data_IF_561595045154
#
_entry.id   IF_561595045154
#
_cell.length_a   1.000
_cell.length_b   1.000
_cell.length_c   1.000
_cell.angle_alpha   90.00
_cell.angle_beta   90.00
_cell.angle_gamma   90.00
#
_symmetry.space_group_name_H-M   'P 1'
#
loop_
_entity.id
_entity.type
_entity.pdbx_description
1 polymer ?
#
# COMPACT_ATOMS: atom_id res chain seq x y z
N UNK A 1 -44.04 -1.29 10.30
CA UNK A 1 -44.96 -1.25 8.92
C UNK A 1 -43.77 -0.93 8.14
N UNK A 2 -42.67 -0.68 8.27
CA UNK A 2 -41.89 -0.72 7.13
C UNK A 2 -41.38 -1.14 6.44
N UNK A 3 -41.04 -3.57 6.97
CA UNK A 3 -41.37 -4.76 6.50
C UNK A 3 -42.22 -4.97 5.18
N UNK A 4 -43.34 -4.14 4.97
CA UNK A 4 -44.46 -4.16 3.98
C UNK A 4 -43.97 -3.24 2.89
N UNK A 5 -43.81 -2.37 2.84
CA UNK A 5 -43.05 -1.75 2.01
C UNK A 5 -41.99 -1.91 0.88
N UNK A 6 -40.87 -2.47 1.91
CA UNK A 6 -40.24 -3.55 1.06
C UNK A 6 -40.41 -4.17 -0.15
N UNK A 7 -41.36 -5.46 0.71
CA UNK A 7 -42.33 -6.72 0.16
C UNK A 7 -42.77 -6.07 -1.72
N UNK A 8 -43.02 -4.35 -1.27
CA UNK A 8 -43.91 -4.12 -2.15
C UNK A 8 -42.60 -3.72 -3.50
N UNK A 9 -41.88 -2.85 -3.32
CA UNK A 9 -40.96 -2.46 -4.17
C UNK A 9 -40.57 -3.30 -4.52
N UNK A 10 -40.24 -5.05 -4.21
CA UNK A 10 -39.35 -5.96 -5.27
C UNK A 10 -40.55 -6.88 -6.05
N UNK A 11 -41.85 -6.53 -5.89
CA UNK A 11 -42.90 -6.63 -6.61
C UNK A 11 -43.15 -6.34 -7.84
N UNK A 12 -43.15 -4.61 -7.69
CA UNK A 12 -44.07 -3.77 -8.49
C UNK A 12 -42.75 -2.78 -9.27
N UNK A 13 -42.36 -3.33 -10.72
CA UNK A 13 -41.46 -2.39 -11.48
C UNK A 13 -41.18 -0.74 -11.66
N UNK A 14 -42.49 0.16 -11.18
CA UNK A 14 -42.62 0.80 -10.85
C UNK A 14 -42.30 1.70 -9.62
N UNK A 15 -42.25 0.97 -8.17
CA UNK A 15 -41.74 1.19 -6.87
C UNK A 15 -40.36 0.79 -6.32
N UNK A 16 -39.56 0.36 -7.80
CA UNK A 16 -38.06 -0.01 -7.50
C UNK A 16 -37.31 0.76 -6.81
N UNK A 17 -37.72 2.21 -6.94
CA UNK A 17 -37.32 3.44 -6.28
C UNK A 17 -36.80 3.14 -5.00
N UNK A 18 -38.06 2.65 -4.20
CA UNK A 18 -38.17 2.11 -2.98
C UNK A 18 -37.31 1.08 -2.66
N UNK A 19 -36.34 0.06 -3.54
CA UNK A 19 -35.85 -0.48 -3.12
C UNK A 19 -34.31 -0.03 -2.69
N UNK A 20 -34.34 1.38 -3.46
CA UNK A 20 -32.94 2.30 -3.82
C UNK A 20 -33.25 3.05 -2.19
N UNK A 21 -34.56 3.67 -2.19
CA UNK A 21 -34.60 4.66 -0.75
C UNK A 21 -34.67 3.54 0.38
N UNK A 22 -34.98 2.74 0.54
CA UNK A 22 -35.76 1.67 1.71
C UNK A 22 -34.64 0.42 2.01
N UNK A 23 -34.05 -0.06 0.57
CA UNK A 23 -33.02 -1.01 0.87
C UNK A 23 -31.99 -1.07 1.84
N UNK A 24 -31.21 -1.83 2.14
CA UNK A 24 -29.95 -2.20 3.46
C UNK A 24 -28.97 -2.31 2.09
N UNK A 25 -28.95 -2.27 0.73
CA UNK A 25 -27.76 -1.70 0.08
C UNK A 25 -27.23 -0.81 0.51
N UNK A 26 -25.61 -0.59 0.96
CA UNK A 26 -24.85 0.44 1.01
C UNK A 26 -24.62 0.81 -0.04
N UNK A 27 -25.14 2.37 -0.19
CA UNK A 27 -25.25 3.28 -1.71
C UNK A 27 -23.52 3.12 -2.25
N UNK A 28 -22.80 2.98 -1.33
CA UNK A 28 -21.37 3.12 -1.31
C UNK A 28 -20.75 1.99 -1.61
N UNK A 29 -19.56 1.83 -1.79
CA UNK A 29 -18.77 0.51 -2.09
C UNK A 29 -17.91 0.93 -0.61
N UNK A 30 -17.40 -0.86 -0.30
CA UNK A 30 -16.41 -0.19 0.77
C UNK A 30 -14.98 0.58 0.46
N UNK A 31 -14.46 0.30 -0.61
CA UNK A 31 -13.60 1.81 -1.38
C UNK A 31 -13.99 2.94 -1.47
N UNK A 32 -15.10 2.90 -1.63
CA UNK A 32 -16.01 4.68 -1.77
C UNK A 32 -16.08 5.28 -0.52
N UNK A 33 -16.51 4.00 0.56
CA UNK A 33 -16.71 4.46 1.85
C UNK A 33 -15.78 4.82 2.79
N UNK A 34 -14.52 3.92 2.62
CA UNK A 34 -13.31 4.15 2.85
C UNK A 34 -12.63 5.76 2.79
N UNK A 35 -13.02 5.61 1.05
CA UNK A 35 -12.08 7.01 0.22
C UNK A 35 -12.87 7.81 1.06
N UNK A 36 -14.33 8.08 1.60
CA UNK A 36 -15.03 9.12 2.13
C UNK A 36 -14.21 9.44 3.23
N UNK A 37 -14.21 8.33 4.08
CA UNK A 37 -13.53 8.28 5.71
C UNK A 37 -12.31 9.25 5.85
N UNK A 38 -11.44 8.68 4.98
CA UNK A 38 -9.51 9.19 4.58
C UNK A 38 -10.13 10.89 4.49
N UNK A 39 -10.97 11.08 2.97
CA UNK A 39 -10.81 12.16 2.67
C UNK A 39 -11.66 13.46 4.05
N UNK A 40 -12.26 13.27 4.59
CA UNK A 40 -13.20 13.57 5.71
C UNK A 40 -11.79 13.44 7.05
N UNK A 41 -10.24 13.31 6.77
CA UNK A 41 -9.69 13.19 8.28
C UNK A 41 -10.33 12.60 9.26
N UNK A 42 -11.11 11.19 8.95
CA UNK A 42 -11.43 10.45 9.77
C UNK A 42 -10.60 9.20 9.84
N UNK A 43 -9.62 8.62 10.83
CA UNK A 43 -8.89 7.74 10.69
C UNK A 43 -9.33 6.52 11.68
N UNK A 44 -10.57 7.23 12.75
CA UNK A 44 -11.28 6.43 13.74
C UNK A 44 -12.03 5.59 12.84
N UNK A 45 -12.64 5.90 12.19
CA UNK A 45 -14.01 4.96 11.14
C UNK A 45 -13.01 4.10 10.66
N UNK A 46 -12.29 4.67 9.49
CA UNK A 46 -11.31 4.16 8.84
C UNK A 46 -10.43 2.91 9.33
N UNK A 47 -10.11 2.73 10.43
CA UNK A 47 -9.86 1.85 11.54
C UNK A 47 -10.65 0.81 11.90
N UNK A 48 -11.99 0.98 12.50
CA UNK A 48 -13.06 0.20 12.60
C UNK A 48 -13.44 -0.25 11.05
N UNK A 49 -13.11 -0.08 10.08
CA UNK A 49 -13.77 -0.46 8.78
C UNK A 49 -12.66 -1.98 8.69
N UNK A 50 -11.51 -1.37 8.59
CA UNK A 50 -10.02 -2.38 8.57
C UNK A 50 -10.63 -3.70 9.32
N UNK A 51 -10.89 -2.97 10.62
CA UNK A 51 -10.90 -4.38 11.93
C UNK A 51 -12.48 -5.08 11.11
N UNK A 52 -13.29 -4.44 11.07
CA UNK A 52 -14.76 -5.00 10.29
C UNK A 52 -14.39 -6.28 9.34
N UNK A 53 -13.65 -5.83 8.64
CA UNK A 53 -12.98 -6.67 7.21
C UNK A 53 -12.53 -7.85 7.88
N UNK A 54 -11.29 -7.21 8.89
CA UNK A 54 -10.30 -8.48 9.22
C UNK A 54 -11.08 -9.20 9.80
N UNK A 55 -12.11 -9.53 10.82
CA UNK A 55 -12.90 -10.47 11.48
C UNK A 55 -13.49 -11.70 10.23
N UNK A 56 -13.77 -11.59 8.83
CA UNK A 56 -13.54 -12.30 8.35
C UNK A 56 -12.33 -12.54 7.24
N UNK A 57 -11.23 -11.90 7.65
CA UNK A 57 -10.39 -11.58 6.17
C UNK A 57 -9.13 -11.67 7.01
N UNK A 58 -8.11 -11.03 6.46
CA UNK A 58 -6.78 -10.54 6.98
C UNK A 58 -6.95 -8.79 6.58
N UNK A 59 -6.16 -8.04 7.40
CA UNK A 59 -5.18 -6.64 7.10
C UNK A 59 -5.00 -6.86 5.38
N UNK A 60 -3.58 -7.96 5.36
CA UNK A 60 -3.14 -7.54 4.26
C UNK A 60 -4.76 -7.58 3.19
N UNK A 61 -5.85 -8.34 3.15
CA UNK A 61 -6.11 -8.42 2.01
C UNK A 61 -7.79 -6.71 1.97
N UNK A 62 -7.56 -6.31 3.17
CA UNK A 62 -7.94 -4.96 3.83
C UNK A 62 -7.47 -3.92 2.48
N UNK A 63 -6.10 -3.85 2.91
CA UNK A 63 -4.48 -2.86 2.53
C UNK A 63 -4.75 -3.44 0.84
N UNK A 64 -4.91 -4.72 0.33
CA UNK A 64 -5.35 -4.98 -1.07
C UNK A 64 -6.61 -4.49 -2.07
N UNK A 65 -7.58 -4.99 -1.32
CA UNK A 65 -8.77 -4.62 -1.95
C UNK A 65 -9.70 -3.75 -1.67
N UNK A 66 -9.12 -2.90 -0.83
CA UNK A 66 -9.91 -1.66 0.06
C UNK A 66 -8.88 -0.11 -0.18
N UNK A 67 -7.82 0.00 0.91
CA UNK A 67 -7.07 1.03 0.99
C UNK A 67 -6.07 0.92 -0.54
N UNK A 68 -5.63 0.39 -1.12
CA UNK A 68 -4.66 0.83 -2.22
C UNK A 68 -5.79 1.28 -3.53
N UNK A 69 -6.90 0.53 -4.12
CA UNK A 69 -7.95 1.33 -4.70
C UNK A 69 -8.26 2.02 -4.04
N UNK A 70 -8.55 2.72 -2.70
CA UNK A 70 -8.64 4.27 -2.61
C UNK A 70 -7.58 5.13 -2.73
N UNK A 71 -6.59 4.60 -2.63
CA UNK A 71 -5.63 5.73 -2.75
C UNK A 71 -4.97 5.94 -4.21
N UNK A 72 -5.62 4.47 -5.17
CA UNK A 72 -5.77 4.63 -6.86
C UNK A 72 -6.44 5.89 -7.39
N UNK A 73 -7.63 5.82 -6.89
CA UNK A 73 -8.96 6.54 -7.11
C UNK A 73 -8.50 8.24 -6.67
N UNK A 74 -7.90 8.23 -5.18
CA UNK A 74 -7.22 9.79 -5.01
C UNK A 74 -5.91 9.97 -5.84
N UNK A 75 -5.24 9.56 -6.13
CA UNK A 75 -4.75 10.16 -7.59
C UNK A 75 -4.78 10.06 -8.38
N UNK A 76 -6.08 9.35 -9.00
CA UNK A 76 -6.97 9.73 -9.89
C UNK A 76 -7.59 10.87 -10.50
N UNK A 77 -8.12 11.01 -8.86
CA UNK A 77 -9.15 12.44 -8.99
C UNK A 77 -7.93 13.92 -8.68
N UNK A 78 -6.78 13.41 -7.87
CA UNK A 78 -5.57 14.23 -8.35
C UNK A 78 -5.21 14.61 -9.37
N UNK A 79 -4.89 13.79 -10.42
CA UNK A 79 -4.15 13.95 -11.73
C UNK A 79 -5.74 14.50 -12.28
N UNK A 80 -6.55 14.77 -12.34
CA UNK A 80 -7.79 15.43 -12.90
C UNK A 80 -8.21 16.84 -12.42
N UNK A 81 -7.11 16.78 -11.18
CA UNK A 81 -7.34 18.55 -9.94
C UNK A 81 -8.57 18.48 -9.34
N UNK A 82 -9.27 17.17 -9.25
CA UNK A 82 -10.62 17.54 -8.39
C UNK A 82 -10.19 17.08 -6.96
N UNK A 83 -9.38 16.63 -6.69
CA UNK A 83 -8.35 16.66 -5.35
C UNK A 83 -7.63 17.78 -5.32
N UNK A 84 -7.69 18.58 -4.72
CA UNK A 84 -6.31 19.66 -4.30
C UNK A 84 -5.35 18.93 -3.66
N UNK A 85 -4.19 19.69 -3.86
CA UNK A 85 -2.56 19.17 -3.57
C UNK A 85 -2.98 18.74 -2.21
N UNK A 86 -3.07 19.66 -1.29
CA UNK A 86 -3.01 19.50 0.22
C UNK A 86 -3.64 18.61 1.00
N UNK A 87 -4.73 18.34 0.25
CA UNK A 87 -5.70 16.65 0.55
C UNK A 87 -4.96 15.70 0.62
N UNK A 88 -3.88 15.50 -0.48
CA UNK A 88 -3.12 14.05 -0.26
C UNK A 88 -1.94 14.41 1.00
N UNK A 89 -1.67 14.98 1.35
CA UNK A 89 -1.37 14.72 2.98
C UNK A 89 -2.33 14.52 4.01
N UNK A 90 -3.77 15.04 4.02
CA UNK A 90 -4.27 14.20 4.66
C UNK A 90 -4.67 12.80 4.40
N UNK A 91 -4.45 12.63 3.34
CA UNK A 91 -4.84 10.92 2.72
C UNK A 91 -3.89 10.22 3.69
N UNK A 92 -2.37 10.63 3.29
CA UNK A 92 -1.23 10.00 3.53
C UNK A 92 -1.51 10.21 5.20
N UNK A 93 -1.76 11.51 6.05
CA UNK A 93 -2.24 11.21 7.63
C UNK A 93 -2.75 10.42 8.54
N UNK A 94 -4.35 10.40 7.31
CA UNK A 94 -5.20 9.67 8.00
C UNK A 94 -4.84 7.48 8.19
N UNK A 95 -4.24 7.50 6.84
CA UNK A 95 -3.62 6.13 6.25
C UNK A 95 -2.36 6.18 7.66
N UNK A 96 -1.54 6.89 7.95
CA UNK A 96 -0.47 6.96 8.72
C UNK A 96 -1.21 6.24 10.41
N UNK A 97 -1.83 7.22 10.46
CA UNK A 97 -2.81 7.04 11.86
C UNK A 97 -3.76 6.02 12.08
N UNK A 98 -4.49 5.41 11.10
CA UNK A 98 -5.07 4.48 10.68
C UNK A 98 -4.14 3.03 10.97
N UNK A 99 -3.05 3.22 10.40
CA UNK A 99 -1.70 2.00 10.71
C UNK A 99 -1.35 1.96 12.22
N UNK A 100 -0.95 2.78 12.28
CA UNK A 100 -0.97 3.32 13.82
C UNK A 100 -1.55 2.43 15.17
N UNK A 101 -3.22 2.74 14.97
CA UNK A 101 -4.40 2.09 15.97
C UNK A 101 -4.38 0.86 15.60
N UNK A 102 -4.17 -0.08 14.37
CA UNK A 102 -4.14 -1.39 14.34
C UNK A 102 -3.23 -1.60 14.73
N UNK A 103 -1.93 -1.27 14.47
CA UNK A 103 -0.70 -2.10 15.25
C UNK A 103 -0.94 -1.90 17.08
N UNK A 104 -1.20 -0.97 17.62
CA UNK A 104 -1.50 -0.76 18.95
C UNK A 104 -2.29 -1.67 19.31
N UNK A 105 -3.76 -2.09 18.32
CA UNK A 105 -4.55 -3.07 19.26
C UNK A 105 -4.13 -4.64 18.79
N UNK A 106 -3.30 -4.51 17.57
CA UNK A 106 -2.49 -6.01 17.94
C UNK A 106 -1.43 -6.14 19.14
N UNK A 107 -1.18 -5.35 19.42
CA UNK A 107 -0.07 -5.25 20.83
C UNK A 107 -0.56 -5.45 21.63
N UNK A 108 -1.90 -4.99 22.13
CA UNK A 108 -2.72 -5.12 22.87
C UNK A 108 -3.29 -6.39 23.60
N UNK A 109 -3.29 -7.13 22.20
CA UNK A 109 -4.60 -8.12 22.32
C UNK A 109 -3.07 -9.79 21.97
N UNK A 110 -1.75 -9.34 21.58
CA UNK A 110 -1.18 -10.44 22.03
C UNK A 110 -0.67 -10.58 23.38
N UNK A 111 -0.51 -11.70 24.12
CA UNK A 111 -0.10 -12.17 25.16
C UNK A 111 1.36 -11.53 25.39
N UNK A 112 2.08 -11.34 26.57
CA UNK A 112 3.35 -10.81 26.45
C UNK A 112 4.13 -11.84 26.29
N UNK A 113 4.35 -12.52 25.42
CA UNK A 113 5.22 -13.95 24.88
C UNK A 113 6.63 -13.51 23.98
N UNK A 114 6.56 -12.26 23.74
CA UNK A 114 7.87 -11.20 23.67
C UNK A 114 8.84 -11.27 24.45
N UNK A 115 9.82 -12.90 24.49
CA UNK A 115 11.40 -12.70 24.62
C UNK A 115 11.51 -11.30 24.69
N UNK A 116 12.20 -10.76 25.35
CA UNK A 116 12.77 -9.20 25.50
C UNK A 116 14.23 -9.98 25.39
N UNK A 117 14.46 -10.51 23.77
CA UNK A 117 15.57 -10.57 23.46
C UNK A 117 16.31 -9.12 22.22
N UNK A 118 17.00 -8.64 21.68
CA UNK A 118 17.38 -7.80 21.27
C UNK A 118 17.19 -7.93 20.26
N UNK A 119 16.19 -6.89 19.48
CA UNK A 119 15.88 -6.66 17.89
C UNK A 119 16.85 -6.85 17.39
N UNK A 120 17.30 -7.82 16.41
CA UNK A 120 18.48 -7.58 15.38
C UNK A 120 18.44 -6.74 14.53
N UNK A 121 18.86 -5.16 15.17
CA UNK A 121 19.11 -4.12 14.42
C UNK A 121 19.92 -4.28 12.79
N UNK A 122 19.35 -4.59 12.24
CA UNK A 122 19.88 -4.85 11.05
C UNK A 122 19.89 -6.23 10.12
N UNK A 123 18.70 -6.77 9.94
CA UNK A 123 18.24 -7.99 8.95
C UNK A 123 17.24 -7.73 7.85
N UNK A 124 16.61 -6.41 7.82
CA UNK A 124 15.67 -6.14 6.48
C UNK A 124 16.43 -5.74 5.18
N UNK A 125 17.59 -5.29 5.75
CA UNK A 125 18.22 -4.47 4.21
C UNK A 125 17.35 -4.05 3.00
N UNK A 126 16.57 -4.37 3.66
CA UNK A 126 14.67 -3.55 2.84
C UNK A 126 14.68 -2.52 2.82
N UNK A 127 14.77 -1.45 1.49
CA UNK A 127 14.68 0.16 2.17
C UNK A 127 12.90 -0.10 1.00
N UNK A 128 11.88 0.53 1.96
CA UNK A 128 10.96 1.48 1.45
C UNK A 128 11.01 2.57 0.59
N UNK A 129 10.58 3.20 -0.37
CA UNK A 129 10.72 4.83 -0.77
C UNK A 129 9.87 5.19 -1.84
N UNK A 130 9.09 5.79 -1.28
CA UNK A 130 7.52 6.01 -2.20
C UNK A 130 8.38 7.38 -3.71
N UNK A 131 7.77 7.20 -4.55
CA UNK A 131 8.18 7.50 -6.23
C UNK A 131 7.77 9.20 -6.39
N UNK A 132 6.82 9.76 -5.74
CA UNK A 132 6.23 11.13 -6.44
C UNK A 132 5.66 11.83 -5.52
N UNK A 133 5.18 11.37 -4.24
CA UNK A 133 3.72 12.25 -3.76
C UNK A 133 3.33 11.68 -2.28
N UNK A 134 2.69 12.37 -1.39
CA UNK A 134 1.97 11.75 -0.15
C UNK A 134 1.21 10.28 -0.10
N UNK A 135 0.46 10.23 -1.41
CA UNK A 135 -0.22 9.02 -1.75
C UNK A 135 1.14 8.47 -2.28
N UNK A 136 1.71 7.79 -2.79
CA UNK A 136 3.09 6.88 -3.02
C UNK A 136 3.72 6.95 -1.72
N UNK A 137 3.86 7.88 -0.69
CA UNK A 137 4.18 7.29 0.24
C UNK A 137 3.03 6.68 1.23
N UNK A 138 1.99 7.22 1.20
CA UNK A 138 0.86 6.17 1.63
C UNK A 138 0.68 4.17 1.47
N UNK A 139 1.16 4.46 0.46
CA UNK A 139 0.92 2.76 -0.38
C UNK A 139 2.20 2.39 -0.45
N UNK A 140 3.49 3.03 0.33
CA UNK A 140 4.65 2.54 0.92
C UNK A 140 4.62 1.50 2.49
N UNK A 141 4.02 3.16 3.44
CA UNK A 141 3.46 2.84 4.28
C UNK A 141 2.33 1.54 4.06
N UNK A 142 1.79 0.63 3.50
CA UNK A 142 1.20 -0.08 3.37
C UNK A 142 1.73 -1.43 2.99
N UNK A 143 2.40 -1.55 2.32
CA UNK A 143 3.70 -2.57 1.87
C UNK A 143 4.58 -2.72 3.14
N UNK A 144 5.09 -1.95 3.72
CA UNK A 144 6.14 -1.90 5.35
C UNK A 144 5.11 -3.17 5.86
N UNK A 145 3.39 -2.13 6.05
CA UNK A 145 3.16 -2.87 7.47
C UNK A 145 2.92 -4.67 6.72
N UNK A 146 2.61 -4.25 5.61
CA UNK A 146 2.35 -5.74 5.01
C UNK A 146 2.94 -6.61 5.36
N UNK A 147 4.28 -6.43 5.51
CA UNK A 147 5.68 -7.13 5.18
C UNK A 147 6.14 -7.52 6.84
N UNK A 148 5.66 -6.57 7.50
CA UNK A 148 5.24 -6.68 8.96
C UNK A 148 4.66 -7.78 9.51
N UNK A 149 3.17 -7.16 9.10
CA UNK A 149 1.88 -8.73 9.61
C UNK A 149 2.56 -9.75 8.73
N UNK A 150 2.95 -10.12 7.91
CA UNK A 150 3.42 -11.50 7.24
C UNK A 150 4.29 -12.44 7.70
N UNK A 151 5.68 -11.58 7.72
CA UNK A 151 7.18 -11.70 7.13
C UNK A 151 7.53 -11.58 9.21
N UNK A 152 6.93 -10.51 9.52
CA UNK A 152 7.83 -10.20 10.62
C UNK A 152 9.13 -9.30 10.66
N UNK A 153 9.03 -8.98 9.97
CA UNK A 153 10.49 -8.24 9.57
C UNK A 153 10.56 -6.70 9.91
N UNK A 154 11.10 -6.48 10.46
CA UNK A 154 11.30 -5.17 11.28
C UNK A 154 12.20 -4.02 9.98
N UNK A 155 10.97 -3.49 9.76
CA UNK A 155 11.44 -2.23 8.46
C UNK A 155 11.21 -1.46 8.84
N UNK A 156 12.18 -0.23 8.70
CA UNK A 156 11.93 1.47 9.26
C UNK A 156 10.82 1.68 8.05
N UNK A 157 10.38 3.02 9.06
CA UNK A 157 9.38 4.05 7.75
C UNK A 157 9.79 4.18 6.76
N UNK A 158 9.07 4.18 5.83
CA UNK A 158 9.36 4.45 3.81
C UNK A 158 9.73 5.92 4.10
N UNK A 159 10.89 5.95 3.07
CA UNK A 159 11.29 7.29 3.23
C UNK A 159 10.45 7.77 2.05
N UNK A 160 9.99 9.30 1.46
CA UNK A 160 9.37 10.20 0.69
C UNK A 160 10.06 10.53 -0.18
N UNK A 161 9.17 10.34 -1.44
CA UNK A 161 10.04 11.19 -2.28
C UNK A 161 10.79 11.66 -2.27
N UNK A 162 10.62 13.23 -1.74
CA UNK A 162 12.58 13.63 -1.83
C UNK A 162 13.41 13.17 -1.42
N UNK A 163 13.52 11.70 -0.60
CA UNK A 163 14.52 11.05 -0.11
C UNK A 163 15.57 10.95 -1.42
N UNK A 164 15.14 10.22 -2.24
CA UNK A 164 15.66 10.66 -3.68
C UNK A 164 16.86 11.87 -4.54
N UNK A 165 16.35 12.92 -3.67
CA UNK A 165 16.54 14.69 -4.28
C UNK A 165 18.14 14.44 -3.38
N UNK A 166 18.72 15.47 -3.43
CA UNK A 166 20.43 15.64 -3.12
C UNK A 166 20.43 15.70 -1.94
N UNK A 167 19.96 15.12 -0.75
CA UNK A 167 19.96 14.92 0.43
C UNK A 167 21.13 13.94 0.82
N UNK A 168 22.18 14.19 1.24
CA UNK A 168 23.15 12.87 1.50
C UNK A 168 22.58 12.37 3.32
N UNK A 169 21.93 12.70 3.93
CA UNK A 169 21.25 12.25 5.01
C UNK A 169 20.94 10.62 4.73
N UNK A 170 20.09 10.71 3.73
CA UNK A 170 19.99 8.98 3.38
C UNK A 170 20.45 7.94 3.26
N UNK A 171 21.99 9.09 2.71
CA UNK A 171 22.62 8.05 1.61
C UNK A 171 23.19 6.57 2.50
N UNK A 172 23.36 6.47 3.61
CA UNK A 172 23.88 5.36 4.41
C UNK A 172 22.90 3.94 4.46
N UNK A 173 21.19 4.64 4.67
CA UNK A 173 20.46 3.63 4.08
C UNK A 173 20.26 3.03 3.06
N UNK A 174 20.58 3.73 1.58
CA UNK A 174 20.39 3.24 0.64
C UNK A 174 21.80 2.59 0.25
N UNK A 175 22.92 2.57 0.95
CA UNK A 175 24.08 1.95 0.82
C UNK A 175 23.87 0.69 1.43
N UNK A 176 23.21 -0.13 2.58
CA UNK A 176 22.99 -1.20 3.33
C UNK A 176 21.87 -1.83 3.15
N UNK A 177 21.13 -1.28 2.47
CA UNK A 177 19.77 -1.58 1.75
C UNK A 177 20.29 -2.64 0.93
N UNK A 178 20.16 -3.99 0.96
CA UNK A 178 19.55 -5.34 0.03
C UNK A 178 18.73 -5.40 -1.07
N UNK A 179 17.24 -4.53 -0.81
CA UNK A 179 16.22 -4.88 -1.27
C UNK A 179 16.00 -2.94 -1.20
N UNK A 180 15.25 -2.44 -2.56
CA UNK A 180 14.82 -1.22 -2.60
C UNK A 180 13.82 -1.53 -3.43
N UNK A 181 12.44 -1.17 -2.62
CA UNK A 181 10.80 -0.79 -2.99
C UNK A 181 10.69 0.06 -3.05
N UNK A 182 10.71 0.57 -4.68
CA UNK A 182 9.99 1.50 -5.03
C UNK A 182 8.64 1.85 -4.96
N UNK A 183 7.54 2.34 -4.53
CA UNK A 183 6.59 2.73 -4.81
C UNK A 183 5.54 3.34 -5.28
N UNK A 184 4.82 3.55 -6.19
CA UNK A 184 4.08 4.32 -6.90
C UNK A 184 2.83 3.70 -7.41
N UNK A 185 1.71 4.71 -7.05
CA UNK A 185 0.20 4.26 -7.44
C UNK A 185 0.03 4.45 -8.91
N UNK A 186 0.77 5.48 -9.54
CA UNK A 186 0.05 5.43 -11.16
C UNK A 186 1.25 4.87 -11.82
N UNK A 187 0.69 4.23 -12.87
CA UNK A 187 1.72 3.97 -14.20
C UNK A 187 1.76 4.82 -15.12
N UNK A 188 1.34 5.95 -14.92
CA UNK A 188 0.83 7.11 -15.87
C UNK A 188 1.98 7.35 -16.37
N UNK A 189 3.31 7.32 -16.19
CA UNK A 189 4.59 7.79 -16.60
C UNK A 189 5.67 6.54 -16.75
N UNK A 190 5.94 5.75 -17.24
CA UNK A 190 7.04 4.37 -17.02
C UNK A 190 8.82 5.36 -17.66
N UNK A 191 8.40 6.36 -17.96
CA UNK A 191 9.64 7.38 -17.52
C UNK A 191 10.21 7.77 -16.64
N UNK A 192 9.15 7.72 -15.80
CA UNK A 192 9.51 8.99 -14.29
C UNK A 192 10.11 7.49 -14.05
N UNK A 193 8.93 6.59 -13.45
CA UNK A 193 9.73 5.32 -12.66
C UNK A 193 10.83 4.54 -13.21
N UNK A 194 11.78 4.79 -14.76
CA UNK A 194 12.89 4.76 -14.96
C UNK A 194 13.76 5.16 -14.63
N UNK A 195 13.39 6.71 -14.68
CA UNK A 195 14.87 7.52 -13.84
C UNK A 195 15.09 7.65 -12.72
N UNK A 196 13.37 7.13 -11.89
CA UNK A 196 13.36 7.24 -10.23
C UNK A 196 14.71 5.60 -9.96
N UNK A 197 14.17 4.90 -10.86
CA UNK A 197 15.18 3.32 -10.65
C UNK A 197 16.39 3.88 -11.09
N UNK A 198 16.66 4.47 -11.85
CA UNK A 198 18.75 5.08 -12.15
C UNK A 198 19.05 5.76 -11.18
N UNK A 199 18.13 6.48 -10.31
CA UNK A 199 18.77 7.12 -9.37
C UNK A 199 18.91 6.43 -8.08
N UNK A 200 17.97 5.51 -7.69
CA UNK A 200 18.33 4.28 -6.79
C UNK A 200 18.92 3.48 -7.31
N UNK A 201 19.26 3.45 -8.86
CA UNK A 201 20.69 2.34 -8.37
C UNK A 201 21.99 2.63 -8.76
N UNK A 202 22.06 4.53 -8.40
CA UNK A 202 23.72 5.59 -7.90
C UNK A 202 23.32 5.18 -6.63
N UNK A 203 22.74 5.20 -5.85
CA UNK A 203 22.82 5.53 -4.17
C UNK A 203 22.85 3.29 -3.85
N UNK A 204 22.43 3.11 -4.65
CA UNK A 204 21.99 1.17 -4.03
C UNK A 204 22.70 0.67 -5.13
N UNK A 205 23.94 0.55 -5.35
CA UNK A 205 24.47 0.01 -6.68
C UNK A 205 24.83 -1.66 -6.68
N UNK A 206 24.10 -2.39 -5.22
CA UNK A 206 24.06 -3.74 -5.21
C UNK A 206 22.92 -3.97 -4.54
N UNK A 207 22.01 -3.00 -4.20
CA UNK A 207 20.20 -3.10 -4.04
C UNK A 207 19.60 -3.83 -5.28
N UNK A 208 19.09 -4.98 -5.03
CA UNK A 208 17.67 -5.18 -6.01
C UNK A 208 16.78 -4.77 -5.79
N UNK A 209 15.95 -3.75 -6.72
CA UNK A 209 14.94 -2.95 -6.82
C UNK A 209 13.77 -3.58 -7.09
N UNK A 210 12.89 -3.57 -6.76
CA UNK A 210 11.17 -3.80 -6.86
C UNK A 210 10.76 -3.00 -6.99
N UNK A 211 9.90 -2.85 -8.42
CA UNK A 211 9.45 -1.51 -8.12
C UNK A 211 7.37 -1.36 -8.48
N UNK A 212 6.87 -1.66 -7.27
CA UNK A 212 5.50 -1.46 -7.00
C UNK A 212 4.29 -0.59 -7.75
N UNK A 213 3.50 -1.44 -8.39
CA UNK A 213 2.76 0.04 -9.59
C UNK A 213 1.12 -0.45 -8.98
N UNK A 214 0.65 -0.27 -7.82
CA UNK A 214 -0.11 -0.46 -7.08
C UNK A 214 -1.69 -0.20 -7.72
N UNK A 215 -1.86 1.30 -8.45
CA UNK A 215 -2.61 1.46 -9.05
C UNK A 215 -3.26 0.71 -10.38
N UNK A 216 -2.70 -0.02 -10.89
CA UNK A 216 -2.79 -0.75 -12.79
C UNK A 216 -4.02 -1.41 -12.20
N UNK A 217 -5.27 -1.50 -13.22
CA UNK A 217 -6.12 -1.57 -13.68
C UNK A 217 -5.61 -3.47 -14.80
N UNK A 218 -4.73 -3.31 -15.51
CA UNK A 218 -4.36 -4.29 -15.98
C UNK A 218 -2.83 -5.41 -15.54
N UNK A 219 -3.09 -5.85 -14.30
CA UNK A 219 -1.57 -6.69 -13.50
C UNK A 219 -0.52 -7.20 -14.58
N UNK A 220 -1.29 -8.26 -15.76
CA UNK A 220 -0.01 -8.75 -15.45
C UNK A 220 0.84 -8.05 -17.18
N UNK A 221 0.16 -7.60 -18.04
CA UNK A 221 0.32 -7.13 -19.44
C UNK A 221 1.41 -5.70 -18.72
N UNK A 222 1.37 -5.08 -18.42
CA UNK A 222 1.53 -3.79 -16.98
C UNK A 222 2.79 -4.11 -16.43
N UNK A 223 2.74 -4.93 -15.80
CA UNK A 223 3.90 -5.61 -14.87
C UNK A 223 4.90 -5.64 -16.27
N UNK A 224 4.73 -6.27 -17.08
CA UNK A 224 6.28 -6.93 -18.14
C UNK A 224 7.15 -5.92 -18.70
N UNK A 225 5.70 -5.23 -19.43
CA UNK A 225 6.39 -3.74 -19.90
C UNK A 225 7.05 -3.04 -18.43
N UNK A 226 6.65 -2.64 -18.08
CA UNK A 226 6.81 -1.72 -16.94
C UNK A 226 8.53 -2.30 -16.15
N UNK A 227 8.60 -3.82 -15.83
CA UNK A 227 9.64 -4.46 -15.93
C UNK A 227 10.93 -4.19 -17.15
N UNK A 228 10.36 -4.24 -17.68
CA UNK A 228 11.33 -3.66 -19.27
C UNK A 228 11.50 -2.54 -19.52
N UNK A 229 10.52 -1.27 -19.31
CA UNK A 229 11.08 0.00 -19.26
C UNK A 229 11.52 0.64 -18.03
N UNK A 230 11.70 -0.34 -16.98
CA UNK A 230 12.49 0.62 -15.44
C UNK A 230 13.57 -0.30 -15.60
N UNK A 231 13.81 -1.55 -16.13
CA UNK A 231 15.13 -1.75 -15.60
C UNK A 231 15.10 -2.75 -14.00
N UNK A 232 14.32 -2.19 -13.41
CA UNK A 232 13.99 -3.46 -12.37
C UNK A 232 14.27 -4.55 -12.58
N UNK A 233 14.65 -5.04 -10.90
CA UNK A 233 14.95 -7.03 -10.58
C UNK A 233 13.49 -7.33 -11.11
N UNK A 234 12.72 -6.59 -10.18
CA UNK A 234 11.20 -7.29 -10.43
C UNK A 234 10.10 -5.96 -10.40
N UNK A 235 8.73 -6.11 -11.00
CA UNK A 235 7.65 -5.26 -10.57
C UNK A 235 6.55 -6.44 -10.07
N UNK A 236 6.13 -5.71 -8.90
CA UNK A 236 5.10 -5.92 -8.65
C UNK A 236 3.56 -5.01 -8.86
N UNK A 237 2.23 -5.49 -8.69
CA UNK A 237 1.02 -5.22 -9.40
C UNK A 237 0.47 -5.37 -8.08
N UNK A 238 0.45 -5.69 -7.13
CA UNK A 238 -0.48 -6.48 -6.08
C UNK A 238 0.56 -6.24 -4.52
N UNK A 239 0.33 -5.95 -3.33
CA UNK A 239 1.14 -6.05 -2.40
C UNK A 239 1.48 -7.10 -2.28
N UNK A 240 0.81 -8.61 -2.28
CA UNK A 240 1.40 -9.69 -1.93
C UNK A 240 2.08 -10.81 -3.23
N UNK A 241 2.06 -9.79 -4.56
CA UNK A 241 3.40 -10.29 -5.27
C UNK A 241 4.46 -9.32 -4.64
N UNK A 242 4.84 -8.14 -4.39
CA UNK A 242 5.45 -7.63 -3.49
C UNK A 242 6.37 -8.53 -2.59
N UNK A 243 5.65 -8.50 -1.59
CA UNK A 243 6.13 -9.55 -0.72
C UNK A 243 6.83 -10.84 -1.46
N UNK A 244 6.07 -11.91 -2.33
CA UNK A 244 6.84 -12.83 -2.76
C UNK A 244 8.22 -12.37 -3.48
N UNK A 245 7.76 -11.05 -4.51
CA UNK A 245 9.04 -11.15 -5.28
C UNK A 245 10.20 -10.60 -4.35
N UNK A 246 9.92 -10.08 -2.83
CA UNK A 246 11.26 -9.55 -1.84
C UNK A 246 11.65 -10.95 -1.40
N UNK A 247 11.04 -12.10 -0.75
CA UNK A 247 10.96 -13.71 -0.49
C UNK A 247 12.04 -13.99 -1.61
N UNK A 248 11.77 -14.25 -2.56
CA UNK A 248 13.00 -14.54 -3.75
C UNK A 248 14.33 -13.94 -3.89
N UNK A 249 14.21 -12.59 -3.84
CA UNK A 249 15.21 -12.04 -3.65
C UNK A 249 16.39 -12.10 -2.69
N UNK A 250 15.55 -12.32 -1.36
CA UNK A 250 16.17 -12.13 0.15
C UNK A 250 16.89 -13.59 0.02
N UNK A 251 15.69 -14.74 -0.75
CA UNK A 251 16.43 -16.06 -0.62
C UNK A 251 18.06 -16.34 -1.62
N UNK A 252 17.42 -16.11 -2.36
CA UNK A 252 18.75 -16.11 -3.31
C UNK A 252 20.59 -14.80 -2.91
N UNK A 253 20.62 -14.54 -2.01
CA UNK A 253 21.45 -13.70 -1.23
C UNK A 253 21.68 -14.74 -0.33
N UNK A 254 20.85 -15.68 0.48
CA UNK A 254 21.85 -17.06 1.11
C UNK A 254 21.72 -18.11 0.68
N UNK A 255 22.05 -18.19 -0.70
CA UNK A 255 22.19 -19.35 -1.28
C UNK A 255 24.02 -18.98 -1.55
N UNK A 256 25.04 -19.55 -1.13
CA UNK A 256 26.37 -19.87 -1.22
C UNK A 256 26.28 -19.92 -2.58
N UNK A 257 27.61 -19.17 -3.47
CA UNK A 257 27.83 -19.37 -4.58
C UNK A 257 28.53 -20.64 -4.95
N UNK A 258 28.01 -21.39 -5.40
CA UNK A 258 27.88 -22.49 -5.56
C UNK A 258 29.39 -22.93 -6.65
N UNK A 259 30.90 -22.73 -6.11
CA UNK A 259 31.84 -22.79 -6.14
C UNK A 259 32.01 -23.94 -7.26
N UNK A 260 31.92 -23.61 -8.94
CA UNK A 260 32.34 -24.18 -10.03
C UNK A 260 34.37 -24.41 -9.84
#
# INVERSE_FOLDING_TARGET
>A
MTVCLVVIGRHVPQLKFLDVILGNEPVLTPVETFYQRILANNPEEATEQAEEFAKNSSLTEFFEEIAIPALARAQADSDRGVLPLEDRATFHSAIASMVENLLEDENATAAPEHTEGPIPQGLSGILAVAGRNELDEAAALLLVNVLRLERHIDIGAPLSADALSADAAHLPLFKEASVVCLSLISTSSPARARFLVRRIRRRAPRARILVGFWGSPAREVAAEEMARATSAQAVAVSLRDAVAAIDSMLSRERAPASVT
#
